data_IF_384661445855
#
_entry.id   IF_384661445855
#
_cell.length_a   1.000
_cell.length_b   1.000
_cell.length_c   1.000
_cell.angle_alpha   90.00
_cell.angle_beta   90.00
_cell.angle_gamma   90.00
#
_symmetry.space_group_name_H-M   'P 1'
#
loop_
_entity.id
_entity.type
_entity.pdbx_description
1 polymer ?
#
# COMPACT_ATOMS: atom_id res chain seq x y z
N UNK A 1 14.25 0.40 16.31
CA UNK A 1 12.94 1.38 16.17
C UNK A 1 12.70 0.79 14.76
N UNK A 2 11.41 1.15 15.31
CA UNK A 2 9.96 0.76 14.26
C UNK A 2 9.79 2.01 13.69
N UNK A 3 9.21 1.89 12.41
CA UNK A 3 9.10 3.08 11.38
C UNK A 3 8.03 4.24 12.07
N UNK A 4 7.65 3.78 12.81
CA UNK A 4 6.60 5.35 13.07
C UNK A 4 7.28 5.83 14.50
N UNK A 5 8.03 4.99 15.31
CA UNK A 5 8.97 5.57 16.41
C UNK A 5 9.74 6.68 15.80
N UNK A 6 10.22 6.39 14.75
CA UNK A 6 11.42 6.80 13.64
C UNK A 6 10.52 8.30 13.16
N UNK A 7 9.63 8.35 12.77
CA UNK A 7 8.36 9.15 12.28
C UNK A 7 8.49 10.33 13.11
N UNK A 8 7.81 9.90 14.23
CA UNK A 8 7.33 10.38 15.36
C UNK A 8 9.17 11.67 16.14
N UNK A 9 9.94 10.43 15.73
CA UNK A 9 11.34 11.50 16.77
C UNK A 9 11.66 12.44 15.22
N UNK A 10 11.75 12.46 13.79
CA UNK A 10 11.67 12.93 13.15
C UNK A 10 10.98 14.24 12.92
N UNK A 11 9.66 14.01 13.54
CA UNK A 11 8.30 15.18 13.52
C UNK A 11 8.98 16.54 14.29
N UNK A 12 9.81 15.46 15.20
CA UNK A 12 10.19 16.69 16.73
C UNK A 12 11.27 17.42 16.35
N UNK A 13 12.59 16.18 15.61
CA UNK A 13 13.93 17.13 15.62
C UNK A 13 14.80 17.04 14.34
N UNK A 14 13.78 17.30 13.14
CA UNK A 14 14.39 17.09 11.79
C UNK A 14 15.55 17.29 11.91
N UNK A 15 16.29 18.25 11.88
CA UNK A 15 17.72 18.79 11.45
C UNK A 15 18.81 17.45 11.91
N UNK A 16 18.39 16.74 13.11
CA UNK A 16 19.17 15.75 13.72
C UNK A 16 18.96 14.74 12.70
N UNK A 17 18.27 14.21 11.98
CA UNK A 17 18.00 13.57 10.53
C UNK A 17 18.82 14.00 9.62
N UNK A 18 18.16 14.71 9.15
CA UNK A 18 18.28 15.14 7.89
C UNK A 18 19.65 16.98 7.93
N UNK A 19 20.30 16.98 8.31
CA UNK A 19 20.77 18.20 8.79
C UNK A 19 20.11 19.83 8.49
N UNK A 20 20.50 21.07 9.31
CA UNK A 20 19.84 21.92 9.33
C UNK A 20 19.47 22.75 8.18
N UNK A 21 19.53 22.15 6.80
CA UNK A 21 18.93 23.02 5.81
C UNK A 21 18.50 21.88 5.01
N UNK A 22 17.37 21.00 6.12
CA UNK A 22 16.65 19.82 5.34
C UNK A 22 15.38 20.36 4.53
N UNK A 23 15.20 19.78 2.96
CA UNK A 23 14.28 19.95 2.29
C UNK A 23 13.26 18.69 2.31
N UNK A 24 12.18 18.46 1.66
CA UNK A 24 11.50 17.27 1.60
C UNK A 24 12.25 16.22 0.65
N UNK A 25 13.18 16.55 -0.40
CA UNK A 25 14.09 15.55 -0.64
C UNK A 25 15.29 14.78 -0.09
N UNK A 26 15.45 15.60 0.89
CA UNK A 26 16.27 14.73 1.97
C UNK A 26 15.60 13.91 2.83
N UNK A 27 14.63 14.41 3.13
CA UNK A 27 13.49 13.75 3.91
C UNK A 27 13.28 12.43 3.12
N UNK A 28 12.98 12.29 1.67
CA UNK A 28 12.93 11.64 1.10
C UNK A 28 13.95 9.75 0.62
N UNK A 29 15.19 11.07 0.73
CA UNK A 29 16.41 9.69 0.59
C UNK A 29 16.76 9.33 1.87
N UNK A 30 16.39 10.04 2.85
CA UNK A 30 16.58 9.44 4.05
C UNK A 30 15.31 8.12 4.53
N UNK A 31 14.30 8.35 3.91
CA UNK A 31 13.59 7.29 4.42
C UNK A 31 13.42 6.30 3.42
N UNK A 32 14.01 6.30 2.09
CA UNK A 32 14.48 5.27 1.36
C UNK A 32 15.55 4.51 1.91
N UNK A 33 16.48 5.10 2.60
CA UNK A 33 17.45 4.39 2.70
C UNK A 33 17.21 3.54 3.50
N UNK A 34 16.67 4.01 4.80
CA UNK A 34 15.96 3.65 6.42
C UNK A 34 15.41 2.59 5.51
N UNK A 35 14.39 2.75 4.42
CA UNK A 35 13.29 0.81 3.82
C UNK A 35 14.37 0.11 3.46
N UNK A 36 14.72 0.23 2.64
CA UNK A 36 16.10 -0.65 2.06
C UNK A 36 16.31 -1.70 3.05
N UNK A 37 17.05 -0.60 3.87
CA UNK A 37 17.78 -1.63 4.83
C UNK A 37 17.06 -2.13 6.49
N UNK A 38 16.04 -2.32 5.95
CA UNK A 38 14.27 -2.41 7.30
C UNK A 38 13.98 -3.62 7.38
N UNK A 39 14.10 -4.92 7.85
CA UNK A 39 13.49 -5.94 7.82
C UNK A 39 11.64 -5.74 7.57
N UNK A 40 11.22 -6.56 7.18
CA UNK A 40 9.44 -6.21 6.53
C UNK A 40 8.93 -5.88 7.96
N UNK A 41 9.55 -6.40 9.57
CA UNK A 41 8.90 -6.66 10.69
C UNK A 41 8.77 -5.54 11.58
N UNK A 42 10.19 -5.13 11.14
CA UNK A 42 10.81 -3.49 11.71
C UNK A 42 9.40 -2.49 11.00
N UNK A 43 8.79 -2.41 9.99
CA UNK A 43 7.95 -1.69 9.44
C UNK A 43 6.41 -2.00 9.84
N UNK A 44 6.12 -3.15 10.59
CA UNK A 44 4.83 -3.41 11.05
C UNK A 44 4.44 -3.03 12.66
N UNK A 45 3.33 -2.49 12.84
CA UNK A 45 2.96 -2.21 14.20
C UNK A 45 1.60 -2.64 14.08
N UNK A 46 1.90 -3.33 15.75
CA UNK A 46 0.62 -3.65 15.99
C UNK A 46 -0.40 -2.80 16.29
N UNK A 47 -0.19 -1.18 16.13
CA UNK A 47 -1.43 0.03 16.74
C UNK A 47 -1.71 0.68 15.36
N UNK A 48 -0.83 0.48 14.24
CA UNK A 48 -0.76 1.15 13.29
C UNK A 48 -0.98 0.92 12.26
N UNK A 49 -1.49 0.94 11.24
CA UNK A 49 -1.49 0.22 9.84
C UNK A 49 -0.18 0.39 9.58
N UNK A 50 0.58 -0.73 8.16
CA UNK A 50 1.53 -0.74 7.69
C UNK A 50 1.80 -0.14 7.22
N UNK A 51 2.76 0.97 6.79
CA UNK A 51 3.72 1.82 6.13
C UNK A 51 3.26 1.63 4.62
N UNK A 52 3.86 0.59 4.43
CA UNK A 52 4.26 0.20 2.81
C UNK A 52 2.64 0.54 2.10
N UNK A 53 1.65 0.43 2.66
CA UNK A 53 0.16 0.94 2.53
C UNK A 53 -0.16 2.33 2.35
N UNK A 54 0.53 3.13 2.67
CA UNK A 54 0.80 4.75 3.04
C UNK A 54 0.32 5.09 1.52
N UNK A 55 1.48 4.86 0.09
CA UNK A 55 1.26 4.76 -1.06
C UNK A 55 -0.04 5.06 -1.50
N UNK A 56 -0.31 3.84 -1.51
CA UNK A 56 -1.82 3.35 -1.82
C UNK A 56 -3.06 4.07 -1.23
N UNK A 57 -2.66 4.42 0.39
CA UNK A 57 -3.60 5.22 0.68
C UNK A 57 -4.08 6.29 -0.25
N UNK A 58 -3.03 7.01 0.15
CA UNK A 58 -2.36 8.07 -0.19
C UNK A 58 -2.92 9.03 -1.50
N UNK A 59 -3.09 8.11 -2.47
CA UNK A 59 -3.23 7.74 -4.11
C UNK A 59 -4.88 7.93 -4.12
N UNK A 60 -5.51 7.45 -3.06
CA UNK A 60 -6.99 7.28 -3.10
C UNK A 60 -7.72 8.39 -2.05
N UNK A 61 -6.79 9.34 -1.23
CA UNK A 61 -7.25 10.40 -0.43
C UNK A 61 -7.20 11.68 -1.03
N UNK A 62 -6.24 11.74 -1.73
CA UNK A 62 -5.88 12.81 -2.08
C UNK A 62 -7.03 13.22 -3.75
N UNK A 63 -7.38 14.39 -3.65
CA UNK A 63 -8.37 14.67 -5.09
C UNK A 63 -7.75 14.85 -6.08
N UNK A 64 -6.30 14.67 -6.43
CA UNK A 64 -5.51 14.74 -8.00
C UNK A 64 -4.24 14.29 -7.57
N UNK A 65 -3.85 13.66 -8.14
CA UNK A 65 -2.60 12.55 -8.13
C UNK A 65 -2.09 12.76 -9.54
N UNK A 66 -0.85 12.86 -9.31
CA UNK A 66 0.35 13.70 -10.33
C UNK A 66 1.02 12.34 -10.97
N UNK A 67 0.02 11.45 -11.47
CA UNK A 67 0.29 10.26 -12.35
C UNK A 67 0.18 8.96 -10.87
N UNK A 68 -0.05 7.85 -11.31
CA UNK A 68 -0.16 6.26 -10.11
C UNK A 68 1.07 6.00 -9.80
N UNK A 69 2.02 6.74 -10.93
CA UNK A 69 3.71 5.68 -10.59
C UNK A 69 4.63 6.31 -9.48
N UNK A 70 3.57 7.48 -8.95
CA UNK A 70 4.76 8.36 -7.96
C UNK A 70 4.06 7.97 -7.06
N UNK A 71 5.26 8.06 -6.28
CA UNK A 71 5.27 7.72 -4.41
C UNK A 71 4.84 8.54 -4.14
N UNK A 72 4.55 8.51 -2.54
CA UNK A 72 4.13 9.98 -1.57
C UNK A 72 4.82 10.79 -1.68
N UNK A 73 6.27 11.23 -2.01
CA UNK A 73 6.79 12.22 -1.93
C UNK A 73 7.37 12.77 -3.50
N UNK A 74 6.31 12.15 -4.13
CA UNK A 74 6.29 12.75 -5.63
C UNK A 74 5.06 13.70 -5.68
N UNK A 75 3.89 13.15 -5.15
CA UNK A 75 2.41 13.78 -4.38
C UNK A 75 2.40 15.02 -4.08
N UNK A 76 3.43 14.41 -2.86
CA UNK A 76 3.20 15.27 -1.60
C UNK A 76 4.22 16.92 -2.11
N UNK A 77 5.35 16.56 -2.96
CA UNK A 77 6.41 17.38 -3.42
C UNK A 77 5.16 18.34 -4.67
N UNK A 78 4.75 17.56 -5.21
CA UNK A 78 3.85 18.27 -6.56
C UNK A 78 2.60 19.46 -6.18
N UNK A 79 2.10 18.72 -4.86
CA UNK A 79 1.11 19.72 -4.37
C UNK A 79 1.80 20.83 -3.61
N UNK A 80 3.18 20.63 -3.40
CA UNK A 80 3.73 21.94 -2.48
C UNK A 80 5.13 22.80 -3.34
N UNK A 81 4.80 23.23 -4.54
CA UNK A 81 6.06 23.96 -5.17
C UNK A 81 6.93 24.32 -4.43
N UNK A 82 8.08 24.65 -4.14
CA UNK A 82 9.17 25.34 -3.81
C UNK A 82 8.39 25.58 -2.14
N UNK A 83 7.86 25.00 -1.95
CA UNK A 83 7.32 25.21 0.21
C UNK A 83 7.79 24.00 0.82
N UNK A 84 8.75 23.39 0.84
CA UNK A 84 8.84 22.44 1.82
C UNK A 84 8.41 21.90 3.38
N UNK A 85 8.62 22.89 4.09
CA UNK A 85 7.81 22.88 5.15
C UNK A 85 6.36 22.58 5.24
N UNK A 86 5.51 23.62 3.58
CA UNK A 86 4.23 23.10 3.92
C UNK A 86 4.08 21.24 3.31
N UNK A 87 4.90 21.17 2.39
CA UNK A 87 5.39 19.17 2.29
C UNK A 87 5.68 18.65 3.65
N UNK A 88 6.55 18.92 4.52
CA UNK A 88 6.20 17.98 5.72
C UNK A 88 5.04 18.11 6.36
N UNK A 89 4.61 19.22 6.93
CA UNK A 89 3.35 19.36 7.24
C UNK A 89 2.65 18.64 6.53
N UNK A 90 1.79 18.42 5.16
CA UNK A 90 1.08 17.48 4.41
C UNK A 90 1.51 16.17 4.80
N UNK A 91 2.60 15.99 4.62
CA UNK A 91 3.16 14.37 5.08
C UNK A 91 2.24 13.97 6.03
N UNK A 92 2.95 14.76 7.21
CA UNK A 92 2.63 13.94 8.89
C UNK A 92 1.58 14.31 8.97
N UNK A 93 0.45 15.46 8.10
CA UNK A 93 -1.27 14.91 8.67
C UNK A 93 -1.64 13.93 7.89
N UNK A 94 -1.40 13.60 6.77
CA UNK A 94 -1.82 12.37 5.94
C UNK A 94 -1.69 10.93 6.74
N UNK A 95 -0.06 11.12 7.06
CA UNK A 95 0.12 10.03 8.02
C UNK A 95 -0.40 9.97 9.30
N UNK A 96 -0.97 11.01 10.07
CA UNK A 96 -1.79 11.02 11.19
C UNK A 96 -3.13 10.24 11.00
N UNK A 97 -3.70 10.89 9.93
CA UNK A 97 -4.92 9.94 9.33
C UNK A 97 -4.93 8.32 9.05
N UNK A 98 -3.56 8.28 8.57
CA UNK A 98 -3.65 7.05 7.95
C UNK A 98 -3.42 6.00 8.77
N UNK A 99 -2.51 6.39 9.95
CA UNK A 99 -2.00 5.48 11.16
C UNK A 99 -3.00 4.42 11.64
N UNK A 100 -4.67 5.28 12.20
CA UNK A 100 -5.57 5.27 13.07
C UNK A 100 -7.04 4.67 11.72
N UNK A 101 -6.64 4.70 10.05
CA UNK A 101 -7.79 4.43 9.12
C UNK A 101 -8.02 2.68 9.75
N UNK A 102 -9.42 2.89 9.62
CA UNK A 102 -9.84 1.40 9.79
C UNK A 102 -9.96 0.99 8.31
N UNK A 103 -9.76 -0.31 8.70
CA UNK A 103 -10.13 -1.02 7.26
C UNK A 103 -11.70 -2.05 7.71
N UNK A 104 -11.94 -1.84 6.27
CA UNK A 104 -13.16 -2.75 6.59
C UNK A 104 -13.00 -3.54 5.04
N UNK A 105 -13.08 -5.09 5.71
CA UNK A 105 -13.16 -6.41 4.43
C UNK A 105 -14.92 -6.71 4.13
N UNK A 106 -14.85 -7.06 2.69
CA UNK A 106 -16.14 -7.87 2.61
C UNK A 106 -15.56 -8.76 1.77
N UNK A 107 -16.12 -9.95 2.16
CA UNK A 107 -15.82 -10.96 1.83
C UNK A 107 -16.67 -10.84 0.06
N UNK A 108 -16.36 -11.31 -0.96
CA UNK A 108 -16.76 -11.98 -2.18
C UNK A 108 -16.48 -12.90 -2.89
N UNK A 109 -18.06 -13.91 -3.21
CA UNK A 109 -17.75 -14.76 -3.25
C UNK A 109 -17.54 -15.41 -4.73
N UNK A 110 -16.80 -16.15 -4.76
CA UNK A 110 -16.84 -16.60 -6.79
C UNK A 110 -16.34 -17.85 -6.90
N UNK A 111 -16.85 -18.36 -8.44
CA UNK A 111 -16.31 -19.51 -8.53
C UNK A 111 -14.50 -19.66 -8.41
N UNK A 112 -13.71 -20.72 -7.61
CA UNK A 112 -12.15 -20.71 -7.67
C UNK A 112 -11.60 -20.92 -8.81
N UNK A 113 -11.14 -19.89 -9.02
CA UNK A 113 -9.52 -19.75 -10.56
C UNK A 113 -8.62 -20.19 -10.19
N UNK A 114 -8.01 -20.56 -11.39
CA UNK A 114 -6.57 -20.92 -11.10
C UNK A 114 -5.72 -19.74 -12.37
N UNK A 115 -4.24 -20.07 -11.50
CA UNK A 115 -3.22 -18.75 -12.12
C UNK A 115 -1.81 -19.83 -11.70
N UNK A 116 -1.09 -19.33 -12.51
CA UNK A 116 0.33 -19.45 -12.32
C UNK A 116 1.16 -18.24 -12.22
N UNK A 117 2.34 -18.95 -10.38
CA UNK A 117 2.80 -18.15 -10.34
C UNK A 117 4.62 -18.21 -10.56
N UNK A 118 4.75 -17.37 -11.50
CA UNK A 118 6.54 -17.85 -11.53
C UNK A 118 7.29 -17.17 -10.32
N UNK A 119 8.14 -17.77 -9.85
CA UNK A 119 9.26 -16.96 -8.87
C UNK A 119 10.66 -17.47 -9.82
N UNK A 120 11.76 -16.64 -9.73
CA UNK A 120 12.62 -16.60 -9.95
C UNK A 120 13.55 -16.79 -8.63
N UNK A 121 14.56 -18.03 -8.33
CA UNK A 121 15.48 -17.97 -7.60
C UNK A 121 16.86 -17.60 -8.08
N UNK A 122 17.34 -16.51 -7.75
CA UNK A 122 18.84 -16.13 -7.90
C UNK A 122 19.96 -16.95 -7.63
N UNK A 123 19.49 -17.27 -6.79
CA UNK A 123 20.87 -18.22 -5.86
C UNK A 123 20.70 -19.74 -6.83
N UNK A 124 19.71 -19.87 -7.57
CA UNK A 124 19.81 -21.37 -8.37
C UNK A 124 19.58 -21.00 -9.47
N UNK A 125 19.46 -19.28 -10.06
CA UNK A 125 19.20 -19.34 -11.31
C UNK A 125 18.04 -20.04 -11.89
N UNK A 126 17.18 -20.04 -11.32
CA UNK A 126 16.15 -21.37 -11.53
C UNK A 126 14.47 -20.89 -11.17
N UNK A 127 14.23 -20.61 -12.75
CA UNK A 127 12.42 -20.86 -12.49
C UNK A 127 11.49 -21.43 -11.55
N UNK A 128 10.73 -21.34 -10.44
CA UNK A 128 9.32 -22.46 -10.74
C UNK A 128 8.45 -22.02 -10.65
N UNK A 129 7.10 -22.69 -11.16
CA UNK A 129 6.08 -22.52 -11.50
C UNK A 129 5.56 -23.26 -10.05
N UNK A 130 4.25 -22.11 -9.78
CA UNK A 130 3.57 -22.45 -8.23
C UNK A 130 2.07 -22.57 -9.32
N UNK A 131 1.21 -23.36 -9.45
CA UNK A 131 -0.17 -23.54 -9.51
C UNK A 131 -0.72 -23.05 -7.98
N UNK A 132 -1.57 -21.77 -8.42
CA UNK A 132 -2.66 -21.23 -7.19
C UNK A 132 -3.83 -21.19 -7.56
N UNK A 133 -4.64 -21.63 -6.25
CA UNK A 133 -6.08 -21.80 -6.51
C UNK A 133 -6.81 -20.79 -5.70
N UNK A 134 -7.28 -19.89 -5.86
CA UNK A 134 -8.27 -18.73 -5.35
C UNK A 134 -9.58 -19.20 -5.44
N UNK A 135 -9.88 -19.26 -4.13
CA UNK A 135 -11.23 -19.96 -3.63
C UNK A 135 -11.95 -18.69 -2.47
N UNK A 136 -11.70 -17.34 -2.70
CA UNK A 136 -12.50 -16.67 -2.16
C UNK A 136 -11.44 -14.92 -2.20
N UNK A 137 -12.47 -13.62 -2.71
CA UNK A 137 -11.51 -12.61 -2.93
C UNK A 137 -12.21 -11.81 -1.65
N UNK A 138 -11.09 -11.38 -0.95
CA UNK A 138 -11.61 -10.03 -0.42
C UNK A 138 -11.27 -8.38 -0.88
N UNK A 139 -12.45 -7.99 -0.87
CA UNK A 139 -12.72 -6.35 -1.05
C UNK A 139 -12.41 -5.48 -0.37
N UNK A 140 -10.98 -4.93 0.29
CA UNK A 140 -10.53 -4.22 1.61
C UNK A 140 -10.29 -3.09 0.80
N UNK A 141 -11.47 -2.20 1.76
CA UNK A 141 -11.20 -0.81 1.74
C UNK A 141 -10.99 -0.37 3.06
N UNK A 142 -10.27 1.32 3.04
CA UNK A 142 -9.84 1.59 4.61
C UNK A 142 -10.79 3.33 4.63
N UNK A 143 -10.77 3.95 5.84
CA UNK A 143 -11.28 4.98 6.29
C UNK A 143 -10.21 6.09 5.48
N UNK A 144 -10.90 7.48 4.87
CA UNK A 144 -10.43 8.30 4.10
C UNK A 144 -9.71 8.30 2.92
N UNK A 145 -10.08 7.18 2.46
CA UNK A 145 -9.27 7.06 1.11
C UNK A 145 -10.54 6.04 -0.19
N UNK A 146 -10.35 6.30 -1.14
CA UNK A 146 -11.23 5.59 -2.35
C UNK A 146 -10.36 4.66 -2.51
N UNK A 147 -9.07 4.10 -2.05
CA UNK A 147 -8.21 2.92 -2.49
C UNK A 147 -9.15 1.56 -2.08
N UNK A 148 -9.21 0.58 -2.97
CA UNK A 148 -9.50 -0.78 -2.56
C UNK A 148 -8.27 -1.54 -3.29
N UNK A 149 -7.89 -2.50 -2.09
CA UNK A 149 -7.39 -3.41 -2.06
C UNK A 149 -8.10 -4.93 -2.58
N UNK A 150 -7.58 -5.39 -3.72
CA UNK A 150 -8.23 -7.02 -3.88
C UNK A 150 -7.33 -7.79 -3.15
N UNK A 151 -7.70 -8.43 -1.77
CA UNK A 151 -7.06 -9.60 -1.37
C UNK A 151 -7.63 -11.19 -1.78
N UNK A 152 -6.59 -12.23 -2.45
CA UNK A 152 -7.08 -13.48 -2.84
C UNK A 152 -6.31 -14.49 -1.97
N UNK A 153 -7.43 -15.51 -1.88
CA UNK A 153 -7.17 -16.53 -0.25
C UNK A 153 -7.18 -18.04 -0.92
N UNK A 154 -6.06 -18.62 -0.83
CA UNK A 154 -6.31 -20.36 -1.10
C UNK A 154 -6.43 -20.74 0.31
N UNK A 155 -7.12 -21.40 0.69
CA UNK A 155 -6.82 -22.53 2.23
C UNK A 155 -6.52 -21.54 3.34
N UNK A 156 -7.61 -20.18 3.47
CA UNK A 156 -7.41 -19.38 4.24
C UNK A 156 -6.06 -18.63 4.30
N UNK A 157 -5.11 -19.04 3.28
CA UNK A 157 -3.94 -18.14 2.88
C UNK A 157 -4.19 -17.31 1.99
N UNK A 158 -3.64 -16.06 2.40
CA UNK A 158 -3.47 -14.75 1.15
C UNK A 158 -2.30 -14.73 0.21
N UNK A 159 -2.71 -15.09 -0.94
CA UNK A 159 -1.96 -15.72 -1.94
C UNK A 159 -2.12 -15.18 -3.20
N UNK A 160 -2.85 -13.89 -3.12
CA UNK A 160 -3.12 -12.98 -4.13
C UNK A 160 -3.14 -11.31 -3.47
N UNK A 161 -2.76 -10.22 -3.79
CA UNK A 161 -3.07 -9.23 -3.45
C UNK A 161 -2.78 -7.88 -4.87
N UNK A 162 -3.57 -7.13 -5.13
CA UNK A 162 -3.63 -6.10 -5.60
C UNK A 162 -4.13 -4.64 -5.37
N UNK A 163 -3.51 -3.78 -4.43
CA UNK A 163 -3.57 -2.50 -4.43
C UNK A 163 -3.88 -1.27 -5.11
N UNK A 164 -4.07 -0.16 -4.99
CA UNK A 164 -4.18 1.33 -5.73
C UNK A 164 -5.00 1.05 -6.40
N UNK A 165 -6.99 0.04 -6.57
CA UNK A 165 -8.36 0.08 -6.91
C UNK A 165 -8.82 0.94 -6.99
N UNK A 166 -9.41 1.73 -7.84
CA UNK A 166 -10.79 1.95 -7.57
C UNK A 166 -12.08 1.53 -7.93
N UNK A 167 -12.95 1.91 -7.60
CA UNK A 167 -14.50 0.92 -7.82
C UNK A 167 -14.51 -0.21 -9.81
N UNK A 168 -14.16 1.11 -10.75
CA UNK A 168 -14.41 0.61 -11.66
C UNK A 168 -12.91 -0.24 -12.09
N UNK A 169 -11.65 -0.16 -11.44
CA UNK A 169 -10.45 -0.90 -11.54
C UNK A 169 -10.54 -1.97 -11.11
N UNK A 170 -11.37 -2.09 -10.11
CA UNK A 170 -11.80 -3.67 -9.20
C UNK A 170 -12.32 -4.34 -9.73
N UNK A 171 -13.75 -3.92 -10.40
CA UNK A 171 -14.74 -4.88 -11.55
C UNK A 171 -13.59 -4.88 -12.39
N UNK A 172 -12.89 -3.76 -13.23
CA UNK A 172 -12.47 -4.71 -14.56
C UNK A 172 -11.20 -5.66 -14.09
N UNK A 173 -10.36 -5.71 -12.98
CA UNK A 173 -9.69 -6.82 -12.62
C UNK A 173 -10.52 -8.15 -12.14
N UNK A 174 -11.39 -7.75 -11.71
CA UNK A 174 -12.42 -9.47 -11.48
C UNK A 174 -13.00 -10.08 -13.38
N UNK A 175 -13.24 -9.10 -14.06
CA UNK A 175 -12.93 -9.34 -15.21
C UNK A 175 -12.31 -10.24 -16.23
N UNK A 176 -10.92 -9.70 -15.95
CA UNK A 176 -9.96 -9.70 -16.42
C UNK A 176 -8.98 -10.87 -16.08
N UNK A 177 -9.57 -11.19 -15.26
CA UNK A 177 -8.95 -12.94 -14.14
C UNK A 177 -9.81 -13.62 -14.51
N UNK A 178 -10.99 -13.53 -15.15
CA UNK A 178 -12.56 -13.99 -15.24
C UNK A 178 -13.23 -14.85 -14.43
N UNK A 179 -13.27 -13.85 -13.32
CA UNK A 179 -13.54 -14.22 -11.99
C UNK A 179 -15.06 -14.25 -11.90
N UNK A 180 -16.08 -15.18 -11.66
CA UNK A 180 -17.47 -15.47 -11.66
C UNK A 180 -17.94 -15.63 -10.40
N UNK A 181 -18.83 -14.87 -10.27
CA UNK A 181 -19.66 -14.51 -9.26
C UNK A 181 -20.04 -15.68 -8.33
N UNK A 182 -20.33 -16.65 -7.64
CA UNK A 182 -21.63 -17.23 -7.07
C UNK A 182 -22.89 -16.78 -7.17
N UNK A 183 -23.56 -16.91 -8.46
CA UNK A 183 -24.82 -16.56 -8.59
C UNK A 183 -25.97 -17.84 -7.09
N UNK A 184 -26.14 -17.28 -5.97
CA UNK A 184 -27.32 -18.15 -5.45
C UNK A 184 -28.32 -17.94 -5.97
N UNK A 185 -28.87 -18.99 -7.17
CA UNK A 185 -30.24 -19.37 -7.17
C UNK A 185 -31.30 -19.24 -6.23
N UNK A 186 -31.66 -18.62 -5.17
CA UNK A 186 -32.69 -18.57 -4.18
C UNK A 186 -33.59 -19.75 -4.42
N UNK A 187 -33.64 -20.85 -3.24
CA UNK A 187 -34.57 -21.69 -3.52
C UNK A 187 -35.64 -20.84 -2.01
#
# INVERSE_FOLDING_TARGET
MKVYELLEALKKRPAMFLGNEYTFDTFNAFMSGYLLFRERDDLKSEEYNDFFDFNYWLLGHIPEHFGQAGGWHWQIKNRNKGNDQNAFREFFEFLDLFKVAKRKREIIEIEPFHFVVSTYNADHEKESEKHVTVSEIHKVTMEYTKTIWMEGYSEGEKVLEIGCLNETEFIKELDIRNIRFKIYEGK
#
